data_IF_858229984128
#
_entry.id   IF_858229984128
#
_cell.length_a   1.000
_cell.length_b   1.000
_cell.length_c   1.000
_cell.angle_alpha   90.00
_cell.angle_beta   90.00
_cell.angle_gamma   90.00
#
_symmetry.space_group_name_H-M   'P 1'
#
loop_
_entity.id
_entity.type
_entity.pdbx_description
1 polymer ?
#
# COMPACT_ATOMS: atom_id res chain seq x y z
N UNK A 1 23.48 7.00 -10.72
CA UNK A 1 22.42 7.43 -10.30
C UNK A 1 21.86 7.00 -9.51
N UNK A 2 20.74 8.42 -8.81
CA UNK A 2 19.73 8.54 -8.12
C UNK A 2 18.48 8.11 -8.59
N UNK A 3 18.20 7.57 -6.92
CA UNK A 3 16.68 7.36 -6.72
C UNK A 3 15.78 8.08 -6.67
N UNK A 4 14.40 8.87 -6.41
CA UNK A 4 13.74 9.63 -5.99
C UNK A 4 12.29 9.00 -5.59
N UNK A 5 11.26 9.03 -4.94
CA UNK A 5 9.54 9.02 -5.12
C UNK A 5 9.19 10.20 -4.61
N UNK A 6 8.21 10.79 -5.88
CA UNK A 6 7.61 12.16 -6.05
C UNK A 6 6.19 11.83 -5.03
N UNK A 7 6.14 10.73 -4.53
CA UNK A 7 4.50 10.30 -3.24
C UNK A 7 5.16 10.39 -2.23
N UNK A 8 4.57 11.03 -1.55
CA UNK A 8 4.49 11.11 -0.21
C UNK A 8 3.13 11.07 0.78
N UNK A 9 3.39 9.53 1.43
CA UNK A 9 1.78 9.41 2.05
C UNK A 9 0.30 9.16 0.57
N UNK A 10 0.93 8.73 -0.36
CA UNK A 10 -0.34 8.49 -1.20
C UNK A 10 -0.66 9.84 -2.33
N UNK A 11 0.37 11.19 -1.77
CA UNK A 11 -0.38 12.61 -2.75
C UNK A 11 1.47 12.67 -3.13
N UNK A 12 1.05 13.25 -4.45
CA UNK A 12 2.17 14.07 -5.09
C UNK A 12 2.32 14.82 -4.10
N UNK A 13 4.15 14.95 -3.94
CA UNK A 13 4.70 16.12 -3.46
C UNK A 13 5.86 16.91 -4.04
N UNK A 14 6.18 16.23 -4.96
CA UNK A 14 7.13 16.68 -6.53
C UNK A 14 6.84 16.74 -7.21
N UNK A 15 6.31 17.52 -8.35
CA UNK A 15 5.98 16.93 -9.73
C UNK A 15 6.52 17.13 -10.60
N UNK A 16 8.12 17.58 -10.34
CA UNK A 16 8.89 17.28 -11.77
C UNK A 16 9.36 16.21 -12.73
N UNK A 17 9.26 14.89 -11.46
CA UNK A 17 9.11 13.47 -12.45
C UNK A 17 7.65 12.94 -12.67
N UNK A 18 6.60 13.74 -12.64
CA UNK A 18 5.39 13.01 -12.98
C UNK A 18 4.76 13.43 -14.34
N UNK A 19 5.30 14.87 -15.26
CA UNK A 19 4.78 14.58 -16.37
C UNK A 19 5.59 13.09 -17.32
N UNK A 20 7.22 12.93 -17.03
CA UNK A 20 7.85 11.91 -17.30
C UNK A 20 7.58 10.37 -16.95
N UNK A 21 6.87 10.56 -15.96
CA UNK A 21 6.56 9.49 -15.74
C UNK A 21 5.14 8.93 -16.53
N UNK A 22 4.23 9.81 -16.62
CA UNK A 22 2.90 9.96 -17.60
C UNK A 22 3.62 9.20 -18.83
N UNK A 23 4.58 10.04 -19.62
CA UNK A 23 4.83 9.84 -20.47
C UNK A 23 5.39 8.74 -21.00
N UNK A 24 6.21 8.43 -20.19
CA UNK A 24 6.51 6.63 -19.87
C UNK A 24 5.62 5.42 -19.75
N UNK A 25 3.97 5.92 -19.01
CA UNK A 25 2.96 4.98 -19.26
C UNK A 25 2.38 4.99 -20.01
N UNK A 26 1.92 6.05 -20.75
CA UNK A 26 1.42 6.35 -22.07
C UNK A 26 1.99 5.95 -23.55
N UNK A 27 3.33 6.45 -23.27
CA UNK A 27 3.77 6.14 -24.75
C UNK A 27 4.86 4.81 -24.79
N UNK A 28 5.65 4.46 -23.84
CA UNK A 28 6.19 3.10 -23.43
C UNK A 28 5.34 1.93 -23.40
N UNK A 29 4.25 2.13 -22.42
CA UNK A 29 3.86 1.22 -21.40
C UNK A 29 2.61 0.52 -22.29
N UNK A 30 1.57 1.54 -22.47
CA UNK A 30 0.07 1.25 -22.90
C UNK A 30 0.23 1.82 -24.89
N UNK A 31 1.47 2.37 -25.44
CA UNK A 31 1.64 2.17 -26.69
C UNK A 31 0.13 2.97 -27.28
N UNK A 32 -0.04 4.30 -26.46
CA UNK A 32 -1.61 5.14 -27.17
C UNK A 32 -0.94 6.56 -27.07
N UNK A 33 -1.95 7.46 -27.90
CA UNK A 33 -1.76 8.67 -28.32
C UNK A 33 -2.42 9.51 -26.59
N UNK A 34 -1.89 10.36 -25.99
CA UNK A 34 -2.79 10.63 -25.14
C UNK A 34 -4.08 11.62 -25.95
N UNK A 35 -3.78 12.21 -26.58
CA UNK A 35 -4.96 13.06 -27.77
C UNK A 35 -6.00 12.46 -27.75
N UNK A 36 -6.24 11.18 -28.42
CA UNK A 36 -7.27 10.44 -28.39
C UNK A 36 -7.48 9.92 -27.32
N UNK A 37 -7.32 10.47 -26.27
CA UNK A 37 -8.12 9.19 -25.37
C UNK A 37 -8.18 9.64 -23.83
N UNK A 38 -9.74 10.15 -23.44
CA UNK A 38 -9.73 10.41 -22.09
C UNK A 38 -9.12 9.72 -20.69
N UNK A 39 -8.43 10.24 -19.70
CA UNK A 39 -7.43 9.69 -18.64
C UNK A 39 -8.11 10.33 -17.47
N UNK A 40 -8.38 8.74 -16.95
CA UNK A 40 -9.01 8.59 -15.42
C UNK A 40 -7.04 8.82 -14.82
N UNK A 41 -7.71 9.01 -13.78
CA UNK A 41 -6.68 8.96 -13.02
C UNK A 41 -7.34 8.97 -11.20
N UNK A 42 -6.83 8.11 -10.39
CA UNK A 42 -7.13 7.49 -9.12
C UNK A 42 -6.26 8.59 -7.50
N UNK A 43 -6.95 8.28 -6.84
CA UNK A 43 -6.45 9.59 -5.78
C UNK A 43 -6.69 9.08 -3.91
N UNK A 44 -5.79 9.27 -3.21
CA UNK A 44 -6.21 9.16 -1.96
C UNK A 44 -7.77 9.61 -1.37
N UNK A 45 -7.99 9.78 -0.54
CA UNK A 45 -8.96 10.09 0.08
C UNK A 45 -9.24 11.93 0.39
N UNK A 46 -7.66 12.12 0.83
CA UNK A 46 -6.90 13.23 1.37
C UNK A 46 -5.91 14.28 0.78
N UNK A 47 -6.62 14.03 -0.89
CA UNK A 47 -5.53 14.44 -1.82
C UNK A 47 -6.35 16.03 -1.74
N UNK A 48 -5.18 16.88 -2.01
CA UNK A 48 -5.48 18.41 -1.58
C UNK A 48 -6.10 18.97 -3.28
N UNK A 49 -7.17 19.74 -3.63
CA UNK A 49 -7.35 20.49 -4.63
C UNK A 49 -6.68 20.81 -5.25
N UNK A 50 -5.64 21.42 -4.94
CA UNK A 50 -4.68 22.16 -5.64
C UNK A 50 -3.33 21.10 -6.09
N UNK A 51 -3.57 20.01 -5.78
CA UNK A 51 -3.05 18.30 -6.34
C UNK A 51 -3.93 17.96 -7.49
N UNK A 52 -5.19 18.03 -7.13
CA UNK A 52 -6.26 17.91 -8.85
C UNK A 52 -6.10 18.72 -9.89
N UNK A 53 -5.89 19.95 -9.26
CA UNK A 53 -5.79 20.96 -10.39
C UNK A 53 -4.34 20.89 -10.82
N UNK A 54 -3.26 20.22 -10.47
CA UNK A 54 -2.11 20.79 -10.91
C UNK A 54 -2.32 19.06 -11.99
N UNK A 55 -2.46 18.29 -11.53
CA UNK A 55 -2.79 17.04 -12.13
C UNK A 55 -3.28 17.14 -13.25
N UNK A 56 -4.21 17.86 -13.47
CA UNK A 56 -5.45 18.31 -14.40
C UNK A 56 -5.39 18.99 -15.66
N UNK A 57 -4.18 20.58 -15.23
CA UNK A 57 -3.35 21.41 -15.71
C UNK A 57 -2.13 20.10 -16.77
N UNK A 58 -1.43 19.34 -16.09
CA UNK A 58 -0.32 18.77 -16.96
C UNK A 58 -1.00 18.30 -17.78
N UNK A 59 -1.88 17.17 -17.71
CA UNK A 59 -2.83 16.35 -18.30
C UNK A 59 -3.74 17.45 -19.64
N UNK A 60 -4.13 18.21 -19.35
CA UNK A 60 -4.78 18.73 -20.41
C UNK A 60 -4.12 20.19 -21.26
N UNK A 61 -2.95 20.38 -20.18
CA UNK A 61 -2.07 21.64 -21.35
C UNK A 61 -0.87 20.85 -22.01
N UNK A 62 0.01 19.92 -20.81
CA UNK A 62 1.05 19.01 -21.55
C UNK A 62 0.90 18.17 -22.39
N UNK A 63 0.30 17.25 -21.66
CA UNK A 63 -0.01 15.70 -22.71
C UNK A 63 -1.70 16.09 -23.33
N UNK A 64 -2.59 16.94 -23.62
CA UNK A 64 -3.71 17.59 -24.78
C UNK A 64 -5.00 16.41 -24.55
N UNK A 65 -4.88 16.04 -23.28
CA UNK A 65 -5.97 14.80 -23.22
C UNK A 65 -7.75 15.55 -23.52
N UNK A 66 -8.20 15.02 -24.26
CA UNK A 66 -9.30 15.33 -24.69
C UNK A 66 -10.70 15.66 -23.71
N UNK A 67 -10.06 14.88 -22.35
CA UNK A 67 -11.13 14.88 -21.01
C UNK A 67 -10.48 14.05 -19.89
N UNK A 68 -10.86 14.33 -18.75
CA UNK A 68 -10.18 13.77 -17.32
C UNK A 68 -11.08 13.69 -16.49
N UNK A 69 -10.75 12.85 -15.52
CA UNK A 69 -11.45 12.55 -14.20
C UNK A 69 -10.64 11.94 -13.42
N UNK A 70 -10.85 12.09 -11.75
CA UNK A 70 -9.99 11.48 -10.93
C UNK A 70 -10.61 11.61 -10.18
N UNK A 71 -10.57 9.96 -9.42
CA UNK A 71 -11.54 9.22 -8.99
C UNK A 71 -10.64 8.32 -7.21
N UNK A 72 -11.82 8.86 -6.31
CA UNK A 72 -10.93 8.23 -5.38
C UNK A 72 -10.74 6.39 -4.98
N UNK A 73 -9.54 6.50 -4.73
CA UNK A 73 -9.10 5.11 -4.23
C UNK A 73 -10.37 4.16 -3.69
N UNK A 74 -10.54 4.31 -2.43
CA UNK A 74 -11.66 4.13 -1.81
C UNK A 74 -13.27 3.53 -2.10
N UNK A 75 -13.58 4.60 -3.29
CA UNK A 75 -14.52 4.43 -4.48
C UNK A 75 -14.65 3.40 -5.14
N UNK A 76 -13.52 3.09 -5.67
CA UNK A 76 -12.94 2.53 -7.04
C UNK A 76 -12.84 1.53 -6.24
N UNK A 77 -12.51 0.86 -5.19
CA UNK A 77 -11.61 -0.34 -4.34
C UNK A 77 -13.46 -0.78 -3.92
N UNK A 78 -14.15 0.06 -3.66
CA UNK A 78 -15.39 -0.51 -3.31
C UNK A 78 -16.19 -0.89 -4.47
N UNK A 79 -16.58 -0.14 -5.10
CA UNK A 79 -16.49 -0.51 -7.11
C UNK A 79 -16.48 -1.15 -7.58
N UNK A 80 -15.40 -2.18 -7.75
CA UNK A 80 -14.52 -2.79 -7.99
C UNK A 80 -14.84 -4.13 -7.28
N UNK A 81 -15.52 -4.19 -5.90
CA UNK A 81 -16.12 -5.20 -4.81
C UNK A 81 -17.86 -5.46 -5.51
N UNK A 82 -18.31 -4.82 -6.07
CA UNK A 82 -19.75 -4.13 -6.29
C UNK A 82 -20.31 -3.86 -5.43
N UNK A 83 -19.80 -3.20 -4.41
CA UNK A 83 -20.84 -1.93 -3.42
C UNK A 83 -20.82 -1.05 -3.54
N UNK A 84 -21.50 -0.14 -3.14
CA UNK A 84 -21.98 0.98 -3.13
C UNK A 84 -21.60 1.64 -1.92
N UNK A 85 -21.97 0.94 -0.51
CA UNK A 85 -21.35 1.16 0.35
C UNK A 85 -20.60 0.08 0.97
N UNK A 86 -19.50 0.42 1.70
CA UNK A 86 -18.44 -0.26 2.39
C UNK A 86 -17.34 0.30 3.25
N UNK A 87 -16.97 -0.42 3.97
CA UNK A 87 -16.04 0.28 4.74
C UNK A 87 -14.73 -0.67 4.05
N UNK A 88 -13.76 0.25 3.76
CA UNK A 88 -12.87 0.24 2.44
C UNK A 88 -11.60 0.43 3.69
N UNK A 89 -11.13 -0.81 3.91
CA UNK A 89 -9.22 -1.34 4.37
C UNK A 89 -8.45 -1.14 3.26
N UNK A 90 -7.68 -0.55 3.22
CA UNK A 90 -6.53 -0.18 2.09
C UNK A 90 -5.58 -0.01 2.91
N UNK A 91 -4.65 -1.23 2.56
CA UNK A 91 -2.82 -1.61 3.39
C UNK A 91 -1.83 -1.76 2.34
N UNK A 92 -1.70 -0.20 2.11
CA UNK A 92 -0.59 0.19 0.78
C UNK A 92 0.67 0.13 1.71
N UNK A 93 1.40 0.73 0.38
CA UNK A 93 3.14 0.77 0.64
C UNK A 93 3.45 2.05 2.06
N UNK A 94 2.73 2.93 1.86
CA UNK A 94 3.18 4.02 2.53
C UNK A 94 2.32 4.60 3.86
N UNK A 95 0.97 3.84 3.48
CA UNK A 95 0.24 3.90 4.19
C UNK A 95 -1.10 3.45 4.37
N UNK A 96 -1.63 2.56 5.45
CA UNK A 96 -2.69 2.05 5.76
C UNK A 96 -3.83 3.05 6.46
N UNK A 97 -5.13 2.77 5.64
CA UNK A 97 -6.20 3.65 5.86
C UNK A 97 -7.49 2.89 5.71
N UNK A 98 -8.71 3.46 6.49
CA UNK A 98 -10.12 2.82 6.46
C UNK A 98 -10.72 4.07 5.98
N UNK A 99 -11.82 4.03 5.02
CA UNK A 99 -12.49 4.76 4.30
C UNK A 99 -13.91 4.52 4.36
N UNK A 100 -14.88 5.05 4.70
CA UNK A 100 -16.21 4.87 4.65
C UNK A 100 -16.77 5.58 3.51
N UNK A 101 -17.31 4.58 2.88
CA UNK A 101 -17.93 4.93 1.53
C UNK A 101 -19.25 4.68 1.69
N UNK A 102 -20.04 5.52 1.37
CA UNK A 102 -21.82 5.34 1.38
C UNK A 102 -22.35 5.75 -0.03
N UNK A 103 -23.23 4.70 -0.63
CA UNK A 103 -23.70 4.95 -2.13
C UNK A 103 -22.87 5.73 -3.31
N UNK A 104 -21.62 5.40 -3.31
CA UNK A 104 -20.43 5.57 -4.41
C UNK A 104 -19.67 7.15 -3.56
N UNK A 105 -20.02 7.83 -2.42
CA UNK A 105 -19.35 9.00 -1.97
C UNK A 105 -18.35 8.70 -0.54
N UNK A 106 -17.35 9.00 -0.47
CA UNK A 106 -16.48 9.17 0.86
C UNK A 106 -16.76 10.10 1.38
N UNK A 107 -17.07 9.16 3.19
CA UNK A 107 -17.81 10.09 4.08
C UNK A 107 -16.73 10.61 4.84
N UNK A 108 -16.07 11.79 4.27
CA UNK A 108 -14.63 12.95 4.46
C UNK A 108 -14.37 13.00 6.44
N UNK A 109 -15.43 12.41 6.82
CA UNK A 109 -15.45 12.38 8.53
C UNK A 109 -14.60 11.42 8.93
N UNK A 110 -14.92 10.21 8.64
CA UNK A 110 -14.76 9.07 8.91
C UNK A 110 -12.91 8.12 8.36
N UNK A 111 -12.36 9.22 7.37
CA UNK A 111 -11.56 9.15 7.22
C UNK A 111 -10.41 8.56 8.37
N UNK A 112 -9.67 7.66 8.15
CA UNK A 112 -8.63 7.51 9.10
C UNK A 112 -7.34 6.77 8.21
N UNK A 113 -6.10 7.01 8.76
CA UNK A 113 -4.87 6.54 8.57
C UNK A 113 -3.56 6.68 9.21
N UNK A 114 -2.76 5.95 8.83
CA UNK A 114 -1.53 5.40 9.84
C UNK A 114 -0.51 5.23 8.61
N UNK A 115 0.73 5.28 9.32
CA UNK A 115 2.47 5.11 8.72
C UNK A 115 2.69 3.45 9.50
N UNK A 116 1.96 2.73 9.60
CA UNK A 116 2.20 1.16 9.99
C UNK A 116 2.77 0.44 8.98
N UNK A 117 2.60 0.17 7.40
CA UNK A 117 3.61 0.10 6.38
C UNK A 117 5.08 0.49 6.41
N UNK A 118 5.26 1.58 6.71
CA UNK A 118 6.82 2.15 7.28
C UNK A 118 7.03 1.36 8.56
N UNK A 119 6.01 1.39 8.92
CA UNK A 119 6.86 0.94 10.48
C UNK A 119 6.82 -0.15 10.52
N UNK A 120 6.14 -0.98 9.97
CA UNK A 120 6.46 -2.53 9.55
C UNK A 120 7.62 -2.53 8.06
N UNK A 121 8.37 -2.15 7.88
CA UNK A 121 9.67 -2.09 7.16
C UNK A 121 10.18 -1.85 7.24
N UNK A 122 10.40 -0.67 8.56
CA UNK A 122 11.56 -0.30 9.70
C UNK A 122 11.29 -1.53 10.37
N UNK A 123 10.55 -2.14 11.57
CA UNK A 123 10.42 -3.00 11.65
C UNK A 123 11.15 -4.42 11.69
N UNK A 124 10.89 -4.82 10.10
CA UNK A 124 11.92 -5.53 9.13
C UNK A 124 13.33 -5.67 8.92
N UNK A 125 13.71 -4.22 8.64
CA UNK A 125 14.65 -3.94 8.21
C UNK A 125 16.02 -3.94 9.52
N UNK A 126 15.00 -3.52 10.29
CA UNK A 126 16.28 -3.56 11.99
C UNK A 126 16.23 -4.93 12.61
N UNK A 127 15.22 -6.17 12.10
CA UNK A 127 15.43 -7.20 12.30
C UNK A 127 16.71 -8.18 11.57
N UNK A 128 16.46 -7.41 10.30
CA UNK A 128 17.57 -8.05 9.31
C UNK A 128 18.87 -7.35 9.55
N UNK A 129 18.73 -6.42 9.20
CA UNK A 129 20.69 -5.71 9.79
C UNK A 129 20.51 -6.08 11.24
N UNK A 130 22.50 -6.00 10.98
CA UNK A 130 22.98 -6.78 12.07
C UNK A 130 23.44 -6.18 13.32
N UNK A 131 22.90 -5.17 13.77
CA UNK A 131 22.76 -4.36 15.01
C UNK A 131 22.11 -5.28 16.06
N UNK A 132 21.47 -6.36 16.03
CA UNK A 132 20.55 -6.72 17.66
C UNK A 132 21.47 -8.15 17.88
N UNK A 133 22.05 -8.08 18.97
CA UNK A 133 23.14 -9.09 19.43
C UNK A 133 21.84 -10.45 20.40
N UNK A 134 20.68 -10.63 19.72
CA UNK A 134 19.77 -11.44 20.16
C UNK A 134 18.82 -11.78 18.91
N UNK A 135 18.98 -11.15 18.18
CA UNK A 135 18.39 -11.81 16.77
C UNK A 135 19.02 -11.90 15.12
N UNK A 136 20.32 -10.83 15.39
CA UNK A 136 21.10 -10.66 14.04
C UNK A 136 22.06 -12.11 13.70
N UNK A 137 21.24 -12.25 12.81
CA UNK A 137 21.98 -13.09 11.81
C UNK A 137 23.34 -12.54 10.97
N UNK A 138 24.59 -12.73 11.87
CA UNK A 138 25.40 -11.62 11.00
C UNK A 138 26.01 -12.11 8.94
N UNK A 139 25.45 -13.24 8.83
CA UNK A 139 24.83 -13.16 7.81
C UNK A 139 24.42 -12.28 6.73
N UNK A 140 22.79 -11.93 7.45
CA UNK A 140 21.95 -11.77 7.24
C UNK A 140 22.26 -9.85 6.29
N UNK A 141 23.23 -10.07 5.40
CA UNK A 141 22.87 -8.38 4.60
C UNK A 141 22.42 -7.80 4.13
N UNK A 142 21.68 -6.76 4.00
CA UNK A 142 20.96 -6.55 2.67
C UNK A 142 21.54 -6.35 1.74
N UNK A 143 23.10 -6.62 1.45
CA UNK A 143 23.55 -6.30 0.07
C UNK A 143 22.56 -6.89 -1.20
N UNK A 144 22.01 -5.86 -2.14
CA UNK A 144 21.29 -5.79 -3.10
C UNK A 144 22.60 -7.09 -4.45
N UNK A 145 21.89 -7.80 -5.33
CA UNK A 145 22.69 -8.41 -6.47
C UNK A 145 23.43 -7.68 -7.18
N UNK A 146 22.67 -6.26 -7.71
CA UNK A 146 23.44 -5.35 -8.52
C UNK A 146 25.19 -5.20 -8.09
N UNK A 147 25.21 -5.65 -6.59
CA UNK A 147 26.86 -4.98 -6.49
C UNK A 147 27.48 -6.80 -5.98
N UNK A 148 26.84 -7.84 -6.51
CA UNK A 148 27.69 -9.31 -6.20
C UNK A 148 27.89 -9.68 -7.43
N UNK A 149 29.17 -9.73 -7.87
CA UNK A 149 29.35 -10.58 -9.09
C UNK A 149 29.05 -12.08 -8.92
N UNK A 150 29.48 -12.55 -7.93
CA UNK A 150 29.30 -14.50 -7.93
C UNK A 150 29.25 -14.60 -6.53
N UNK A 151 28.47 -15.69 -6.25
CA UNK A 151 28.35 -16.55 -4.97
C UNK A 151 28.34 -17.54 -5.16
N UNK A 152 28.66 -18.54 -3.72
CA UNK A 152 28.82 -20.25 -3.67
C UNK A 152 27.68 -20.37 -3.05
N UNK A 153 26.91 -21.74 -3.30
CA UNK A 153 26.17 -22.41 -2.00
C UNK A 153 27.20 -22.29 -0.55
N UNK A 154 26.22 -22.15 0.37
CA UNK A 154 26.44 -22.23 1.75
C UNK A 154 25.62 -22.85 2.62
N UNK A 155 26.32 -23.36 3.53
CA UNK A 155 25.25 -24.36 4.61
C UNK A 155 24.05 -23.56 5.27
N UNK A 156 23.20 -23.75 5.85
CA UNK A 156 22.02 -22.73 6.47
C UNK A 156 22.87 -22.29 7.80
N UNK A 157 22.20 -20.92 7.58
CA UNK A 157 23.49 -19.97 8.98
C UNK A 157 25.04 -20.14 8.92
N UNK A 158 25.40 -20.81 7.86
CA UNK A 158 26.60 -20.40 7.65
C UNK A 158 27.05 -18.70 6.74
N UNK A 159 28.47 -18.41 6.66
CA UNK A 159 28.54 -16.93 6.56
C UNK A 159 28.60 -16.89 4.95
N UNK A 160 28.09 -16.11 4.78
CA UNK A 160 27.59 -16.00 3.02
C UNK A 160 29.53 -15.61 2.46
N UNK A 161 29.54 -16.77 0.94
CA UNK A 161 30.40 -16.69 0.63
C UNK A 161 30.26 -16.07 -1.13
N UNK A 162 30.52 -14.65 -1.03
CA UNK A 162 30.37 -14.06 -2.26
C UNK A 162 31.48 -12.79 -2.82
N UNK A 163 31.40 -13.00 -4.06
CA UNK A 163 32.12 -11.89 -4.74
C UNK A 163 31.78 -10.29 -4.72
N UNK A 164 32.37 -8.97 -3.95
CA UNK A 164 31.76 -7.69 -4.37
C UNK A 164 32.05 -7.66 -5.74
N UNK A 165 31.03 -6.32 -6.37
CA UNK A 165 31.30 -5.98 -7.46
C UNK A 165 31.99 -4.09 -7.08
N UNK A 166 33.42 -4.65 -6.80
CA UNK A 166 33.97 -3.10 -5.90
C UNK A 166 33.73 -1.75 -7.11
N UNK A 167 33.88 -2.46 -8.47
CA UNK A 167 33.57 -1.73 -10.03
C UNK A 167 32.03 -0.70 -9.67
N UNK A 168 31.46 -0.74 -9.15
CA UNK A 168 29.76 -0.53 -8.59
C UNK A 168 29.89 0.12 -7.80
N UNK A 169 30.34 -0.30 -6.24
CA UNK A 169 30.28 0.08 -5.50
C UNK A 169 30.59 1.87 -5.25
N UNK A 170 32.12 2.13 -6.14
CA UNK A 170 32.25 3.42 -5.95
C UNK A 170 30.90 4.32 -6.89
N UNK A 171 30.43 3.71 -7.56
CA UNK A 171 29.74 4.52 -8.27
C UNK A 171 28.44 4.66 -7.89
N UNK A 172 27.75 3.47 -6.76
CA UNK A 172 26.23 3.70 -6.26
C UNK A 172 26.30 4.78 -5.06
N UNK A 173 25.33 5.82 -5.37
CA UNK A 173 24.50 6.50 -4.87
C UNK A 173 23.79 5.99 -3.33
N UNK A 174 23.68 6.76 -2.23
CA UNK A 174 22.91 6.46 -1.46
C UNK A 174 21.68 6.04 -1.24
N UNK A 175 21.01 7.18 -2.10
CA UNK A 175 19.25 7.00 -2.47
C UNK A 175 19.08 5.48 -3.17
N UNK A 176 19.95 5.36 -4.34
CA UNK A 176 19.85 3.82 -5.04
C UNK A 176 20.26 2.84 -4.03
N UNK A 177 21.11 2.92 -2.72
CA UNK A 177 21.52 2.17 -1.99
C UNK A 177 20.54 1.79 -1.02
N UNK A 178 19.60 2.77 -0.57
CA UNK A 178 18.44 2.57 0.47
C UNK A 178 17.16 2.21 -0.34
N UNK A 179 17.31 2.53 -1.70
CA UNK A 179 15.87 1.89 -2.26
C UNK A 179 16.40 0.09 -2.58
N UNK A 180 17.43 -0.10 -2.91
CA UNK A 180 17.56 -1.59 -3.54
C UNK A 180 17.51 -2.29 -2.03
N UNK A 181 18.24 -1.96 -0.82
CA UNK A 181 17.94 -2.33 0.55
C UNK A 181 16.56 -2.52 1.22
N UNK A 182 16.12 -1.67 0.94
CA UNK A 182 14.85 -1.64 1.00
C UNK A 182 13.59 -2.35 0.22
N UNK A 183 13.95 -2.86 -0.61
CA UNK A 183 13.22 -3.42 -2.04
C UNK A 183 13.80 -5.24 -1.27
N UNK A 184 15.10 -5.68 -0.98
CA UNK A 184 15.21 -6.92 -0.54
C UNK A 184 14.91 -6.88 0.68
N UNK A 185 14.20 -6.07 1.57
CA UNK A 185 12.81 -5.79 3.12
C UNK A 185 11.98 -6.16 2.46
N UNK A 186 11.35 -5.96 1.48
CA UNK A 186 10.11 -6.14 0.78
C UNK A 186 10.11 -7.00 0.62
N UNK A 187 10.67 -8.24 -0.74
CA UNK A 187 10.97 -9.33 -0.59
C UNK A 187 11.25 -10.51 0.64
N UNK A 188 11.42 -9.36 1.71
CA UNK A 188 11.78 -10.78 2.86
C UNK A 188 10.32 -10.56 3.71
N UNK A 189 9.69 -9.64 3.15
CA UNK A 189 8.43 -9.54 3.86
C UNK A 189 7.25 -10.06 3.15
N UNK A 190 7.56 -10.02 1.60
CA UNK A 190 6.74 -11.39 1.28
C UNK A 190 6.53 -12.60 1.20
N UNK A 191 8.18 -12.83 1.20
CA UNK A 191 8.22 -14.54 1.34
C UNK A 191 7.93 -14.96 2.82
N UNK A 192 8.03 -14.23 3.64
CA UNK A 192 8.63 -14.68 5.39
C UNK A 192 7.46 -13.91 6.42
N UNK A 193 7.28 -12.57 6.34
CA UNK A 193 6.28 -12.34 6.91
C UNK A 193 4.93 -12.93 7.13
N UNK A 194 3.98 -13.25 8.30
CA UNK A 194 2.40 -13.20 8.45
C UNK A 194 2.10 -12.58 9.33
N UNK A 195 0.69 -13.07 9.57
CA UNK A 195 0.08 -12.14 10.79
C UNK A 195 -0.33 -13.06 11.80
N UNK A 196 -0.50 -13.53 12.71
CA UNK A 196 -1.37 -14.29 13.34
C UNK A 196 -2.83 -14.14 13.84
N UNK A 197 -3.72 -14.47 13.46
CA UNK A 197 -4.95 -14.34 13.27
C UNK A 197 -5.77 -14.15 14.53
N UNK A 198 -5.18 -14.88 16.16
CA UNK A 198 -6.13 -14.65 17.28
C UNK A 198 -4.81 -13.72 18.04
N UNK A 199 -4.14 -12.81 17.38
CA UNK A 199 -3.16 -12.09 18.68
C UNK A 199 -2.02 -13.04 18.26
N UNK A 200 -1.11 -11.91 18.79
CA UNK A 200 0.67 -12.90 19.28
C UNK A 200 0.23 -13.77 20.66
N UNK A 201 0.18 -15.12 20.39
CA UNK A 201 0.68 -16.17 21.56
C UNK A 201 1.76 -16.80 21.06
N UNK A 202 2.85 -16.84 22.14
CA UNK A 202 4.16 -17.35 22.13
C UNK A 202 3.99 -18.92 21.62
N UNK A 203 3.10 -19.62 22.16
CA UNK A 203 2.63 -21.13 22.07
C UNK A 203 2.27 -21.37 20.31
N UNK A 204 1.14 -20.35 20.26
CA UNK A 204 0.63 -20.37 18.78
C UNK A 204 1.39 -19.76 17.55
N UNK A 205 2.14 -19.23 17.82
CA UNK A 205 3.45 -18.49 16.78
C UNK A 205 4.65 -19.54 16.72
N UNK A 206 4.68 -20.35 17.83
CA UNK A 206 5.75 -21.51 17.45
C UNK A 206 5.26 -22.93 16.85
N UNK A 207 3.78 -22.53 17.02
CA UNK A 207 3.34 -23.91 16.16
C UNK A 207 3.11 -23.42 14.69
N UNK A 208 3.50 -22.72 14.24
CA UNK A 208 2.99 -21.98 12.35
C UNK A 208 4.58 -22.13 12.14
N UNK A 209 4.42 -23.15 10.97
CA UNK A 209 5.57 -23.51 10.16
C UNK A 209 6.28 -22.36 10.02
N UNK A 210 7.76 -22.59 9.70
CA UNK A 210 8.83 -21.64 9.91
C UNK A 210 8.72 -21.11 8.35
N UNK A 211 9.63 -20.18 7.93
CA UNK A 211 9.93 -19.77 6.10
C UNK A 211 11.60 -20.14 6.16
N UNK A 212 11.72 -20.35 5.16
CA UNK A 212 13.07 -20.97 4.65
C UNK A 212 13.36 -19.10 3.31
N UNK A 213 14.49 -18.18 3.78
CA UNK A 213 14.79 -17.07 2.80
C UNK A 213 16.44 -17.26 2.67
N UNK A 214 16.77 -17.15 1.47
CA UNK A 214 17.98 -16.63 1.21
C UNK A 214 18.22 -15.82 0.42
N UNK A 215 19.20 -14.88 0.82
CA UNK A 215 19.70 -13.13 0.41
C UNK A 215 20.55 -13.15 -0.50
N UNK A 216 20.19 -12.15 -1.79
CA UNK A 216 20.77 -12.36 -2.37
C UNK A 216 22.72 -12.68 -2.45
N UNK A 217 22.92 -12.46 -0.84
CA UNK A 217 24.66 -12.93 -0.73
C UNK A 217 24.97 -14.55 -0.74
N UNK A 218 23.93 -15.07 -0.87
CA UNK A 218 23.52 -16.64 -0.77
C UNK A 218 23.67 -16.96 0.71
N UNK A 219 23.94 -16.53 1.98
CA UNK A 219 23.14 -16.70 2.95
C UNK A 219 21.65 -16.71 3.05
N UNK A 220 21.64 -17.96 4.00
CA UNK A 220 19.82 -18.48 4.09
C UNK A 220 19.86 -18.96 5.11
N UNK A 221 18.83 -18.92 5.60
CA UNK A 221 17.93 -19.15 7.01
C UNK A 221 16.60 -19.18 7.36
N UNK A 222 16.56 -20.02 7.88
CA UNK A 222 15.12 -20.07 8.49
C UNK A 222 14.34 -19.76 9.62
N UNK A 223 13.36 -19.18 9.60
CA UNK A 223 12.93 -17.82 9.85
C UNK A 223 11.55 -18.49 11.00
N UNK A 224 11.39 -18.41 12.10
CA UNK A 224 10.29 -18.73 12.75
C UNK A 224 9.58 -18.49 13.70
N UNK A 225 9.05 -18.07 14.76
CA UNK A 225 8.21 -17.13 15.06
C UNK A 225 8.65 -15.68 15.33
N UNK A 226 9.82 -15.34 14.90
CA UNK A 226 9.91 -13.80 14.86
C UNK A 226 9.70 -13.22 13.58
N UNK A 227 9.19 -13.97 12.18
CA UNK A 227 8.66 -13.66 11.50
C UNK A 227 7.12 -13.18 11.31
N UNK A 228 6.73 -13.47 12.46
CA UNK A 228 5.43 -12.96 12.74
C UNK A 228 5.45 -11.02 13.52
N UNK A 229 6.46 -10.73 13.81
CA UNK A 229 6.61 -9.26 14.27
C UNK A 229 6.22 -8.48 13.64
N UNK A 230 7.02 -8.37 12.28
CA UNK A 230 6.62 -6.89 11.45
C UNK A 230 5.21 -7.02 11.05
N UNK A 231 4.32 -8.36 11.18
CA UNK A 231 3.00 -8.46 10.85
C UNK A 231 1.82 -7.86 12.17
N UNK A 232 2.73 -8.19 12.84
CA UNK A 232 2.02 -7.94 14.69
C UNK A 232 1.93 -6.27 15.04
N UNK A 233 2.87 -5.09 14.28
CA UNK A 233 2.58 -4.20 14.33
C UNK A 233 1.59 -3.27 14.03
N UNK A 234 0.85 -3.93 13.36
CA UNK A 234 -0.35 -3.51 12.01
C UNK A 234 -1.17 -3.42 13.22
N UNK A 235 -1.45 -4.28 14.28
CA UNK A 235 -2.43 -4.23 15.54
C UNK A 235 -2.03 -4.27 17.07
N UNK A 236 -0.55 -4.55 17.17
CA UNK A 236 -0.67 -3.85 18.52
C UNK A 236 1.37 -3.93 18.15
N UNK A 237 1.71 -2.59 18.89
CA UNK A 237 3.12 -2.30 19.45
C UNK A 237 4.12 -3.03 20.61
N UNK A 238 3.29 -3.90 21.54
CA UNK A 238 4.00 -4.88 22.25
C UNK A 238 5.01 -4.98 22.22
N UNK A 239 5.64 -5.33 20.99
CA UNK A 239 6.96 -5.89 20.90
C UNK A 239 8.01 -4.92 20.51
N UNK A 240 7.70 -3.64 19.91
CA UNK A 240 8.50 -2.46 19.90
C UNK A 240 8.52 -1.98 21.07
N UNK A 241 10.29 -2.12 21.78
CA UNK A 241 10.47 -0.93 23.27
C UNK A 241 9.93 -0.04 22.90
N UNK A 242 9.77 0.60 24.57
CA UNK A 242 9.52 1.42 24.78
C UNK A 242 10.88 2.42 24.11
N UNK A 243 10.38 2.99 23.24
CA UNK A 243 11.11 4.41 22.79
C UNK A 243 10.50 5.64 22.43
N UNK A 244 11.22 6.44 22.82
CA UNK A 244 10.36 7.97 23.51
C UNK A 244 9.70 8.56 22.09
N UNK A 245 9.31 7.97 21.10
CA UNK A 245 8.64 8.19 19.68
C UNK A 245 7.30 7.88 19.83
N UNK A 246 6.27 8.47 20.04
CA UNK A 246 4.71 8.51 19.70
C UNK A 246 4.95 7.43 18.77
N UNK A 247 4.03 6.19 18.69
CA UNK A 247 3.73 5.31 17.60
C UNK A 247 2.72 5.76 17.19
N UNK A 248 2.40 5.30 15.87
CA UNK A 248 1.08 5.32 14.64
C UNK A 248 -0.24 4.84 15.68
N UNK A 249 -1.50 5.18 15.41
CA UNK A 249 -2.50 4.20 15.11
C UNK A 249 -2.73 2.90 14.79
N UNK A 250 -2.96 1.79 15.07
CA UNK A 250 -3.01 0.30 14.94
C UNK A 250 -4.45 0.29 13.79
N UNK A 251 -4.37 -0.48 12.91
CA UNK A 251 -6.12 -0.89 12.03
C UNK A 251 -6.57 -1.25 12.99
N UNK A 252 -6.58 -1.84 14.54
CA UNK A 252 -8.19 -1.55 15.13
C UNK A 252 -8.71 0.23 15.58
N UNK A 253 -7.51 0.90 15.80
CA UNK A 253 -7.72 2.11 16.39
C UNK A 253 -8.23 2.72 15.03
N UNK A 254 -7.76 2.77 14.04
CA UNK A 254 -8.15 2.75 12.16
C UNK A 254 -9.81 3.08 12.36
N UNK A 255 -9.89 1.51 12.43
CA UNK A 255 -11.42 1.08 12.24
C UNK A 255 -12.17 1.90 13.35
N UNK A 256 -11.92 1.74 14.46
CA UNK A 256 -12.69 2.09 15.50
C UNK A 256 -13.13 4.14 15.37
N UNK A 257 -12.20 4.43 15.27
CA UNK A 257 -11.83 6.04 14.95
C UNK A 257 -12.89 6.50 13.96
N UNK A 258 -12.73 5.68 12.53
CA UNK A 258 -13.73 5.51 11.75
C UNK A 258 -14.98 5.41 11.90
N UNK A 259 -15.48 4.36 12.39
CA UNK A 259 -16.49 4.28 12.48
C UNK A 259 -17.37 5.50 13.59
N UNK A 260 -16.56 5.22 14.63
CA UNK A 260 -17.10 6.50 15.50
C UNK A 260 -17.29 7.61 14.81
N UNK A 261 -16.46 8.29 13.78
CA UNK A 261 -17.05 9.01 13.26
C UNK A 261 -18.10 9.53 12.25
N UNK A 262 -18.33 8.19 12.05
CA UNK A 262 -19.43 7.90 11.05
C UNK A 262 -20.90 7.74 11.93
N UNK A 263 -21.54 8.08 10.99
CA UNK A 263 -23.16 8.08 11.76
C UNK A 263 -23.52 6.39 12.26
N UNK A 264 -24.00 6.62 13.79
CA UNK A 264 -24.93 5.35 13.80
C UNK A 264 -25.69 4.23 12.66
N UNK A 265 -26.33 4.59 12.00
CA UNK A 265 -27.26 4.10 11.11
C UNK A 265 -26.23 3.75 10.15
N UNK A 266 -25.38 4.16 9.48
CA UNK A 266 -24.31 3.60 8.48
C UNK A 266 -23.66 2.18 9.00
N UNK A 267 -23.30 2.29 10.07
CA UNK A 267 -22.32 1.60 10.65
C UNK A 267 -22.34 0.07 10.27
N UNK A 268 -24.27 -0.29 10.28
CA UNK A 268 -24.30 -2.21 10.29
C UNK A 268 -23.78 -2.15 8.47
N UNK A 269 -24.27 -1.18 7.42
CA UNK A 269 -24.41 -1.07 6.31
C UNK A 269 -22.53 -1.00 5.76
N UNK A 270 -21.99 -0.57 6.52
CA UNK A 270 -20.38 -0.58 6.10
C UNK A 270 -19.66 -1.61 6.87
N UNK A 271 -20.48 -2.30 8.00
CA UNK A 271 -19.48 -3.50 8.68
C UNK A 271 -20.02 -4.81 7.52
N UNK A 272 -20.95 -4.87 7.09
CA UNK A 272 -21.78 -5.63 6.11
C UNK A 272 -20.89 -5.80 4.94
N UNK A 273 -20.08 -4.74 4.95
CA UNK A 273 -19.23 -4.52 3.61
C UNK A 273 -17.88 -3.89 3.56
N UNK A 274 -17.00 -4.92 4.20
CA UNK A 274 -15.91 -4.60 4.34
C UNK A 274 -14.90 -5.19 3.07
N UNK A 275 -14.21 -3.87 2.61
CA UNK A 275 -13.37 -4.24 1.57
C UNK A 275 -12.15 -3.67 2.03
N UNK A 276 -11.14 -5.10 1.77
CA UNK A 276 -9.89 -5.14 1.63
C UNK A 276 -9.27 -5.84 0.63
N UNK A 277 -7.90 -4.85 0.98
CA UNK A 277 -7.69 -4.43 -0.69
C UNK A 277 -6.02 -3.74 0.08
N UNK A 278 -5.05 -3.61 -1.20
CA UNK A 278 -3.79 -2.83 -0.76
C UNK A 278 -2.68 -3.92 -1.07
N UNK A 279 -1.46 -3.88 -1.56
CA UNK A 279 -0.31 -4.90 -0.85
C UNK A 279 -0.39 -5.72 -0.23
N UNK A 280 -0.38 -4.96 1.33
CA UNK A 280 0.12 -5.57 2.18
C UNK A 280 -1.09 -6.40 2.85
N UNK A 281 -2.23 -5.99 2.36
CA UNK A 281 -3.61 -6.84 2.44
C UNK A 281 -3.30 -8.58 2.41
N UNK A 282 -2.23 -8.75 1.67
CA UNK A 282 -1.59 -9.51 0.99
C UNK A 282 -1.12 -10.89 2.20
N UNK A 283 -0.70 -10.04 3.42
CA UNK A 283 -0.09 -10.91 4.23
C UNK A 283 -0.44 -12.18 4.79
N UNK A 284 0.11 -13.35 4.69
CA UNK A 284 -0.68 -14.43 5.55
C UNK A 284 -1.32 -14.08 6.41
N UNK A 285 -2.65 -14.45 6.88
CA UNK A 285 -3.56 -14.47 7.87
C UNK A 285 -3.60 -12.85 8.24
N UNK A 286 -3.76 -11.64 7.51
CA UNK A 286 -4.15 -10.23 7.59
C UNK A 286 -5.46 -10.14 7.81
N UNK A 287 -6.49 -11.10 6.54
CA UNK A 287 -7.86 -11.05 6.45
C UNK A 287 -8.42 -11.64 7.84
N UNK A 288 -7.88 -12.63 7.91
CA UNK A 288 -8.47 -13.52 9.21
C UNK A 288 -8.35 -12.82 10.57
N UNK A 289 -6.97 -11.76 10.62
CA UNK A 289 -6.87 -11.33 12.16
C UNK A 289 -7.69 -10.05 11.78
N UNK A 290 -7.87 -9.48 10.84
CA UNK A 290 -8.89 -8.03 10.71
C UNK A 290 -10.30 -8.69 11.01
N UNK A 291 -10.85 -9.75 10.21
CA UNK A 291 -11.98 -10.47 10.87
C UNK A 291 -11.78 -10.31 12.06
N UNK A 292 -11.48 -10.86 12.86
CA UNK A 292 -11.34 -11.27 14.02
C UNK A 292 -11.12 -9.69 15.12
N UNK A 293 -10.43 -9.11 14.52
CA UNK A 293 -11.26 -7.40 15.37
C UNK A 293 -12.12 -6.88 15.19
N UNK A 294 -12.78 -7.41 14.13
CA UNK A 294 -13.83 -6.63 13.10
C UNK A 294 -14.82 -6.97 14.31
N UNK A 295 -14.80 -8.34 14.23
CA UNK A 295 -15.85 -9.08 15.49
C UNK A 295 -15.98 -8.87 17.18
N UNK A 296 -14.25 -8.42 17.28
CA UNK A 296 -14.47 -8.19 18.76
C UNK A 296 -15.25 -6.36 18.71
N UNK A 297 -14.90 -5.51 18.00
CA UNK A 297 -15.57 -4.59 17.78
C UNK A 297 -17.25 -3.88 17.94
N UNK A 298 -17.81 -4.93 16.84
CA UNK A 298 -18.69 -5.92 16.63
C UNK A 298 -19.98 -6.26 17.70
N UNK A 299 -19.04 -6.29 18.63
CA UNK A 299 -19.83 -6.98 20.16
C UNK A 299 -19.96 -8.36 19.82
N UNK A 300 -19.31 -9.38 18.52
CA UNK A 300 -19.37 -10.63 18.91
C UNK A 300 -20.80 -10.99 18.53
N UNK A 301 -21.77 -10.15 17.30
CA UNK A 301 -22.97 -10.37 17.01
C UNK A 301 -22.13 -10.63 15.37
N UNK A 302 -22.12 -11.90 14.88
CA UNK A 302 -21.33 -12.61 13.84
C UNK A 302 -22.38 -12.63 12.07
N UNK A 303 -23.70 -12.35 12.76
CA UNK A 303 -24.79 -12.19 12.09
C UNK A 303 -24.57 -12.00 10.43
N UNK A 304 -23.66 -10.50 10.41
CA UNK A 304 -23.83 -9.59 9.31
C UNK A 304 -22.20 -9.38 9.04
N UNK A 305 -21.12 -9.12 9.59
CA UNK A 305 -19.92 -9.28 9.10
C UNK A 305 -19.73 -9.80 7.89
N UNK A 306 -19.43 -8.98 6.76
CA UNK A 306 -18.84 -9.55 5.73
C UNK A 306 -17.27 -8.97 4.97
N UNK A 307 -16.69 -9.68 4.97
CA UNK A 307 -15.06 -9.43 4.52
C UNK A 307 -15.03 -9.58 2.43
N UNK A 308 -14.82 -8.37 1.85
CA UNK A 308 -14.38 -8.86 0.46
C UNK A 308 -12.93 -8.80 0.47
N UNK A 309 -12.10 -9.71 0.19
CA UNK A 309 -10.84 -10.06 0.13
C UNK A 309 -10.12 -10.71 -0.86
N UNK A 310 -10.32 -10.38 -2.26
CA UNK A 310 -10.33 -11.46 -3.33
C UNK A 310 -9.00 -12.20 -3.25
N UNK A 311 -9.00 -13.31 -3.50
CA UNK A 311 -7.67 -14.36 -3.33
C UNK A 311 -6.78 -13.95 -4.46
N UNK A 312 -7.40 -13.52 -5.63
CA UNK A 312 -5.94 -13.26 -6.65
C UNK A 312 -5.02 -11.83 -6.23
N UNK A 313 -3.60 -12.09 -5.76
CA UNK A 313 -3.01 -10.69 -5.51
C UNK A 313 -3.09 -9.62 -6.23
N UNK A 314 -3.31 -10.02 -8.05
CA UNK A 314 -3.56 -8.73 -8.83
C UNK A 314 -5.13 -8.17 -9.10
N UNK A 315 -5.85 -8.80 -8.66
CA UNK A 315 -7.21 -7.44 -7.75
C UNK A 315 -7.35 -6.95 -6.60
N UNK A 316 -6.75 -7.86 -5.27
CA UNK A 316 -6.75 -7.23 -4.32
C UNK A 316 -5.40 -5.98 -3.82
N UNK A 317 -4.27 -6.14 -4.73
CA UNK A 317 -3.48 -5.14 -5.04
C UNK A 317 -3.63 -4.00 -5.79
N UNK A 318 -4.46 -4.39 -7.09
CA UNK A 318 -4.99 -3.14 -7.84
C UNK A 318 -6.18 -2.67 -8.30
N UNK A 319 -7.04 -3.18 -7.03
CA UNK A 319 -8.46 -2.85 -7.11
C UNK A 319 -9.35 -1.56 -7.19
N UNK A 320 -8.45 -0.17 -7.17
CA UNK A 320 -8.83 0.81 -7.47
C UNK A 320 -8.68 0.49 -8.61
N UNK A 321 -7.23 0.28 -9.20
CA UNK A 321 -7.02 0.45 -11.12
C UNK A 321 -8.56 -0.61 -11.63
N UNK A 322 -8.57 -1.73 -11.25
CA UNK A 322 -9.66 -2.31 -11.77
C UNK A 322 -11.51 -1.81 -11.54
N UNK A 323 -11.60 -0.86 -10.18
CA UNK A 323 -12.43 -0.16 -10.38
C UNK A 323 -12.72 1.01 -11.15
N UNK A 324 -11.26 1.86 -11.68
CA UNK A 324 -11.44 2.96 -12.51
C UNK A 324 -11.33 2.08 -13.87
N UNK A 325 -11.07 0.80 -14.56
CA UNK A 325 -11.63 0.30 -15.65
C UNK A 325 -13.04 -0.16 -15.80
N UNK A 326 -13.44 -0.62 -14.73
CA UNK A 326 -15.24 -0.74 -15.14
C UNK A 326 -15.68 0.89 -14.63
N UNK A 327 -15.30 1.75 -14.36
CA UNK A 327 -15.84 3.08 -13.91
C UNK A 327 -16.08 3.33 -15.74
N UNK A 328 -14.79 3.57 -15.90
CA UNK A 328 -14.67 4.72 -17.08
C UNK A 328 -15.32 3.75 -18.35
N UNK A 329 -15.81 2.28 -18.36
CA UNK A 329 -16.40 1.69 -18.98
C UNK A 329 -17.85 1.75 -19.47
N UNK A 330 -18.39 2.55 -18.37
CA UNK A 330 -19.74 2.88 -18.05
C UNK A 330 -20.30 4.35 -18.93
N UNK A 331 -21.25 3.79 -19.96
CA UNK A 331 -21.72 4.77 -20.60
C UNK A 331 -22.56 5.62 -19.88
N UNK A 332 -22.81 5.46 -18.72
CA UNK A 332 -23.24 6.62 -17.82
C UNK A 332 -22.18 7.76 -16.87
N UNK A 333 -21.32 7.04 -17.16
CA UNK A 333 -19.84 8.06 -16.22
C UNK A 333 -19.22 8.88 -17.48
N UNK A 334 -19.73 8.75 -18.69
CA UNK A 334 -19.69 9.62 -19.80
C UNK A 334 -19.66 10.90 -19.46
N UNK A 335 -20.76 11.49 -18.70
CA UNK A 335 -21.30 12.69 -18.23
C UNK A 335 -20.26 13.11 -16.88
N UNK A 336 -19.66 12.65 -16.25
CA UNK A 336 -19.04 13.08 -15.23
C UNK A 336 -17.73 13.16 -15.64
N UNK A 337 -17.34 13.12 -17.06
CA UNK A 337 -16.16 14.00 -17.20
C UNK A 337 -15.63 15.00 -17.85
N UNK A 338 -14.58 15.81 -17.20
CA UNK A 338 -14.30 16.95 -17.62
C UNK A 338 -13.24 17.36 -19.24
N UNK A 339 -14.12 17.77 -20.12
CA UNK A 339 -13.62 17.93 -21.66
C UNK A 339 -12.47 19.10 -21.61
N UNK A 340 -11.91 19.00 -22.51
CA UNK A 340 -10.80 19.83 -22.73
C UNK A 340 -11.36 21.40 -22.52
N UNK A 341 -12.78 21.28 -23.61
CA UNK A 341 -12.95 22.79 -23.42
C UNK A 341 -13.89 23.14 -22.22
N UNK A 342 -13.98 22.86 -21.65
CA UNK A 342 -15.11 22.80 -20.33
C UNK A 342 -13.86 23.52 -19.65
N UNK A 343 -12.51 22.95 -19.58
CA UNK A 343 -11.44 23.04 -18.65
C UNK A 343 -11.03 24.64 -18.93
N UNK A 344 -10.75 24.78 -20.92
CA UNK A 344 -10.79 25.98 -20.98
C UNK A 344 -11.10 27.16 -20.97
N UNK A 345 -12.97 27.24 -20.64
CA UNK A 345 -13.71 27.84 -20.14
C UNK A 345 -13.78 28.05 -18.49
N UNK A 346 -13.73 27.52 -18.20
CA UNK A 346 -13.89 27.44 -16.38
C UNK A 346 -13.14 27.18 -15.39
N UNK A 347 -11.73 26.88 -16.41
CA UNK A 347 -10.60 26.63 -15.55
C UNK A 347 -10.08 26.16 -14.13
N UNK A 348 -9.19 25.63 -13.30
CA UNK A 348 -9.08 24.71 -12.45
C UNK A 348 -10.45 24.31 -11.25
N UNK A 349 -10.83 25.56 -11.23
CA UNK A 349 -12.29 25.44 -10.51
C UNK A 349 -13.45 24.19 -10.66
N UNK A 350 -13.47 23.74 -11.83
CA UNK A 350 -14.20 22.89 -12.47
C UNK A 350 -13.96 21.55 -11.78
N UNK A 351 -12.17 21.10 -11.72
CA UNK A 351 -12.01 19.67 -11.08
C UNK A 351 -12.68 19.73 -9.37
N UNK A 352 -12.62 20.73 -8.91
CA UNK A 352 -13.69 20.95 -7.79
C UNK A 352 -15.09 20.19 -7.41
N UNK A 353 -15.44 20.99 -8.78
CA UNK A 353 -17.12 20.86 -8.33
C UNK A 353 -17.55 19.51 -9.37
N UNK A 354 -16.55 18.90 -10.22
CA UNK A 354 -17.09 17.42 -10.48
C UNK A 354 -16.19 16.42 -10.24
N UNK A 355 -14.99 16.37 -9.80
CA UNK A 355 -14.24 14.93 -8.39
C UNK A 355 -15.07 15.36 -7.38
N UNK A 356 -15.98 15.41 -6.70
CA UNK A 356 -16.50 15.42 -5.21
C UNK A 356 -15.86 14.11 -4.26
#
# INVERSE_FOLDING_TARGET
MEVGNPLQNGIVYDWTPIPPIINHAINRSLHCDATEHPVLMTEPAWNTQANRERMAEILFEEFQVPAFYIANNGVLSAFAAGKGTALVIDIGKSVASVVPVSDGFVLRKGIAQSPLPPLAQTTAFTMLSSGNPNVARPGATLTPHQLIASKQPVEVNALPSFTPRADRQKGTTSTWLSWAENREVEEWINGCVGVLDQGWNDQHASMRPPRHYEFPTGFNSVFSSERFIPGEVYFTHHHLGQGGTQLPPTLPQLIHACLNATEPDLRPALLNNVVLTGGNSLLPGMADRINNELMRLAGGIQSKLKIHAPGNPTERRFAPWLGGSILASLGTFHQLWISRDEWKEHGPNIVAQRCK
#
